data_IF_459826013410
#
_entry.id   IF_459826013410
#
_cell.length_a   1.000
_cell.length_b   1.000
_cell.length_c   1.000
_cell.angle_alpha   90.00
_cell.angle_beta   90.00
_cell.angle_gamma   90.00
#
_symmetry.space_group_name_H-M   'P 1'
#
loop_
_entity.id
_entity.type
_entity.pdbx_description
1 polymer ?
#
# COMPACT_ATOMS: atom_id res chain seq x y z
N UNK A 1 -14.74 -13.07 18.48
CA UNK A 1 -14.66 -12.26 16.95
C UNK A 1 -15.23 -10.79 17.12
N UNK A 2 -14.26 -10.20 16.31
CA UNK A 2 -14.49 -8.72 16.38
C UNK A 2 -15.15 -7.97 15.56
N UNK A 3 -16.57 -8.05 15.78
CA UNK A 3 -17.53 -7.47 14.30
C UNK A 3 -16.79 -5.93 14.14
N UNK A 4 -16.60 -4.94 14.70
CA UNK A 4 -16.15 -4.07 14.65
C UNK A 4 -14.85 -3.72 13.51
N UNK A 5 -14.12 -5.24 13.35
CA UNK A 5 -12.72 -4.95 13.09
C UNK A 5 -13.13 -5.88 11.87
N UNK A 6 -14.09 -6.70 11.65
CA UNK A 6 -14.73 -7.12 10.15
C UNK A 6 -15.72 -6.30 9.45
N UNK A 7 -16.34 -5.42 10.10
CA UNK A 7 -16.47 -3.86 9.56
C UNK A 7 -15.66 -2.63 8.34
N UNK A 8 -14.81 -2.63 9.16
CA UNK A 8 -13.87 -2.11 9.00
C UNK A 8 -12.49 -2.58 7.62
N UNK A 9 -12.79 -4.00 7.69
CA UNK A 9 -12.00 -4.57 6.95
C UNK A 9 -12.42 -4.65 5.59
N UNK A 10 -13.84 -5.15 5.79
CA UNK A 10 -15.35 -4.97 4.53
C UNK A 10 -15.05 -3.41 3.82
N UNK A 11 -15.02 -2.49 4.85
CA UNK A 11 -14.93 -1.17 3.86
C UNK A 11 -13.88 -0.92 3.06
N UNK A 12 -12.81 -1.61 3.89
CA UNK A 12 -11.32 -0.90 2.94
C UNK A 12 -10.98 -2.07 1.62
N UNK A 13 -11.51 -3.27 2.22
CA UNK A 13 -11.67 -4.33 0.85
C UNK A 13 -12.51 -3.47 -0.48
N UNK A 14 -13.93 -2.87 -0.05
CA UNK A 14 -14.88 -2.61 -1.36
C UNK A 14 -13.76 -1.39 -1.65
N UNK A 15 -13.60 -0.67 -1.07
CA UNK A 15 -12.58 0.59 -1.47
C UNK A 15 -11.47 0.15 -2.49
N UNK A 16 -10.62 -0.80 -1.92
CA UNK A 16 -9.34 -1.40 -2.37
C UNK A 16 -9.84 -1.74 -3.81
N UNK A 17 -10.75 -2.62 -3.91
CA UNK A 17 -11.09 -3.49 -4.63
C UNK A 17 -11.87 -2.67 -5.96
N UNK A 18 -12.88 -1.53 -5.98
CA UNK A 18 -12.84 -0.27 -6.67
C UNK A 18 -11.88 0.39 -7.54
N UNK A 19 -10.76 1.01 -6.39
CA UNK A 19 -9.75 1.32 -7.06
C UNK A 19 -9.02 0.23 -7.87
N UNK A 20 -8.81 -0.93 -7.88
CA UNK A 20 -8.07 -1.63 -8.40
C UNK A 20 -8.93 -2.06 -10.05
N UNK A 21 -9.99 -2.32 -9.54
CA UNK A 21 -10.93 -2.20 -11.02
C UNK A 21 -11.10 -1.22 -11.89
N UNK A 22 -10.97 -0.06 -11.67
CA UNK A 22 -10.98 1.21 -12.05
C UNK A 22 -9.65 1.90 -12.11
N UNK A 23 -8.60 1.93 -11.97
CA UNK A 23 -7.31 2.04 -11.86
C UNK A 23 -6.08 0.83 -12.32
N UNK A 24 -6.12 -0.12 -11.94
CA UNK A 24 -5.21 -1.15 -12.46
C UNK A 24 -5.79 -1.81 -13.59
N UNK A 25 -7.33 -2.08 -13.63
CA UNK A 25 -7.64 -3.54 -14.77
C UNK A 25 -7.25 -2.89 -15.72
N UNK A 26 -7.97 -2.09 -16.16
CA UNK A 26 -8.35 -1.27 -17.88
C UNK A 26 -6.58 -1.10 -18.03
N UNK A 27 -5.34 -1.02 -17.85
CA UNK A 27 -4.30 -0.72 -18.31
C UNK A 27 -3.35 -1.87 -17.64
N UNK A 28 -3.27 -3.02 -17.28
CA UNK A 28 -2.67 -4.15 -16.52
C UNK A 28 -2.01 -4.65 -18.02
N UNK A 29 -2.27 -5.13 -19.45
CA UNK A 29 -1.99 -5.09 -20.48
C UNK A 29 -1.28 -4.24 -21.55
N UNK A 30 -1.10 -3.30 -20.88
CA UNK A 30 -0.18 -2.48 -21.43
C UNK A 30 0.86 -1.91 -20.89
N UNK A 31 0.68 -1.95 -19.40
CA UNK A 31 2.47 -1.88 -18.44
C UNK A 31 2.81 -3.46 -19.01
N UNK A 32 2.43 -4.64 -19.14
CA UNK A 32 2.83 -5.41 -19.42
C UNK A 32 3.84 -5.18 -20.20
N UNK A 33 2.94 -5.28 -21.51
CA UNK A 33 3.66 -5.18 -23.16
C UNK A 33 4.72 -4.16 -23.30
N UNK A 34 4.43 -2.87 -22.48
CA UNK A 34 4.91 -1.92 -22.77
C UNK A 34 6.32 -1.74 -21.97
N UNK A 35 6.78 -2.87 -21.00
CA UNK A 35 7.19 -2.84 -19.46
C UNK A 35 7.42 -1.69 -18.91
N UNK A 36 6.27 -0.93 -18.49
CA UNK A 36 6.60 -0.03 -17.65
C UNK A 36 6.22 -0.05 -16.38
N UNK A 37 6.62 0.60 -15.00
CA UNK A 37 6.56 1.02 -14.02
C UNK A 37 5.08 2.20 -13.98
N UNK A 38 4.42 1.60 -13.10
CA UNK A 38 3.19 2.85 -13.17
C UNK A 38 3.44 3.66 -11.79
N UNK A 39 4.41 4.00 -12.00
CA UNK A 39 5.01 5.37 -10.81
C UNK A 39 3.70 6.56 -10.18
N UNK A 40 2.93 6.42 -11.47
CA UNK A 40 1.80 7.71 -10.90
C UNK A 40 0.50 6.87 -10.08
N UNK A 41 0.05 5.58 -10.63
CA UNK A 41 -0.56 4.64 -9.79
C UNK A 41 -0.29 4.72 -8.40
N UNK A 42 1.16 4.61 -7.74
CA UNK A 42 1.77 4.30 -6.50
C UNK A 42 1.45 5.91 -5.96
N UNK A 43 1.50 6.59 -6.49
CA UNK A 43 1.13 7.96 -5.67
C UNK A 43 -0.32 7.98 -5.58
N UNK A 44 -1.54 8.21 -6.61
CA UNK A 44 -2.42 7.74 -6.08
C UNK A 44 -3.36 6.82 -5.08
N UNK A 45 -2.45 5.82 -5.14
CA UNK A 45 -2.56 4.63 -3.54
C UNK A 45 -2.06 5.50 -2.62
N UNK A 46 -1.13 6.09 -2.83
CA UNK A 46 -0.54 7.29 -1.06
C UNK A 46 -1.42 7.86 -0.77
N UNK A 47 -2.21 8.74 -2.17
CA UNK A 47 -3.46 9.28 -1.26
C UNK A 47 -4.89 8.45 -0.64
N UNK A 48 -4.77 7.61 -1.15
CA UNK A 48 -5.63 6.72 -0.32
C UNK A 48 -5.28 5.59 1.13
N UNK A 49 -3.87 6.10 1.16
CA UNK A 49 -3.19 5.23 2.33
C UNK A 49 -2.91 4.07 2.00
N UNK A 50 -2.96 3.44 1.27
CA UNK A 50 -2.24 2.14 0.46
C UNK A 50 -0.97 2.14 0.63
N UNK A 51 -0.06 3.30 0.71
CA UNK A 51 1.38 3.05 0.64
C UNK A 51 1.73 2.78 2.30
N UNK A 52 0.97 3.24 3.16
CA UNK A 52 1.21 3.34 4.69
C UNK A 52 0.65 3.21 5.71
N UNK A 53 -0.12 1.63 5.35
CA UNK A 53 -1.60 1.04 5.59
C UNK A 53 -0.80 0.46 7.16
N UNK A 54 0.21 0.29 7.63
CA UNK A 54 0.75 -0.09 8.99
C UNK A 54 1.25 0.91 9.72
N UNK A 55 1.79 2.40 8.97
CA UNK A 55 2.48 3.30 9.38
C UNK A 55 1.46 4.14 10.58
N UNK A 56 1.95 4.70 11.30
CA UNK A 56 1.46 5.45 12.34
C UNK A 56 0.41 6.69 12.10
N UNK A 57 -0.26 7.13 12.29
CA UNK A 57 -1.08 8.72 11.95
C UNK A 57 0.05 9.70 12.10
N UNK A 58 1.08 9.30 13.44
CA UNK A 58 2.28 10.42 13.25
C UNK A 58 2.83 10.47 12.79
N UNK A 59 3.29 9.85 11.89
CA UNK A 59 4.24 10.07 10.45
C UNK A 59 3.61 9.88 9.39
N UNK A 60 2.60 9.88 9.37
CA UNK A 60 1.21 10.56 8.02
C UNK A 60 0.93 9.04 7.60
N UNK A 61 0.90 8.11 7.92
CA UNK A 61 0.25 6.71 7.40
C UNK A 61 -1.17 6.09 7.56
N UNK A 62 -1.89 5.40 7.52
CA UNK A 62 -3.36 4.98 7.97
C UNK A 62 -3.64 4.70 9.14
N UNK A 63 -2.73 3.69 10.00
CA UNK A 63 -2.40 3.17 11.12
C UNK A 63 -3.31 2.14 11.28
N UNK A 64 -3.72 1.42 10.52
CA UNK A 64 -4.07 0.36 10.25
C UNK A 64 -3.35 -1.29 11.05
N UNK A 65 -4.08 -2.17 11.37
CA UNK A 65 -3.50 -3.34 11.41
C UNK A 65 -3.10 -4.08 10.20
N UNK A 66 -2.57 -5.70 10.35
CA UNK A 66 -2.32 -6.64 9.65
C UNK A 66 -3.26 -7.42 8.48
N UNK A 67 -4.68 -7.53 9.61
CA UNK A 67 -5.54 -8.11 8.82
C UNK A 67 -6.28 -6.99 7.43
N UNK A 68 -6.06 -5.74 7.88
CA UNK A 68 -6.64 -4.73 6.85
C UNK A 68 -5.97 -4.66 6.02
N UNK A 69 -4.38 -4.70 6.22
CA UNK A 69 -3.28 -4.81 4.87
C UNK A 69 -3.37 -6.03 4.36
N UNK A 70 -3.40 -7.02 4.69
CA UNK A 70 -3.39 -8.25 4.02
C UNK A 70 -4.79 -8.24 2.91
N UNK A 71 -5.90 -7.47 3.41
CA UNK A 71 -7.40 -7.41 2.68
C UNK A 71 -6.79 -6.46 1.56
N UNK A 72 -6.24 -5.24 1.50
CA UNK A 72 -5.77 -4.31 0.56
C UNK A 72 -4.52 -4.98 -0.38
N UNK A 73 -3.69 -5.84 0.18
CA UNK A 73 -3.03 -6.78 -0.84
C UNK A 73 -4.17 -7.80 -2.13
N UNK A 74 -4.69 -8.40 -1.08
CA UNK A 74 -5.33 -9.42 -2.07
C UNK A 74 -6.40 -8.54 -2.84
N UNK A 75 -7.08 -7.86 -2.55
CA UNK A 75 -7.99 -6.60 -3.52
C UNK A 75 -7.17 -6.51 -4.77
N UNK A 76 -5.81 -5.98 -4.84
CA UNK A 76 -4.93 -5.75 -5.43
C UNK A 76 -4.70 -6.78 -6.55
N UNK A 77 -3.96 -7.50 -5.47
CA UNK A 77 -3.32 -8.91 -6.41
C UNK A 77 -4.24 -10.30 -7.28
N UNK A 78 -5.56 -9.75 -6.25
CA UNK A 78 -6.74 -10.13 -7.96
C UNK A 78 -6.70 -9.93 -9.34
N UNK A 79 -6.23 -8.07 -9.34
CA UNK A 79 -6.41 -7.51 -10.86
C UNK A 79 -5.14 -7.40 -10.98
N UNK A 80 -3.85 -7.46 -10.24
CA UNK A 80 -2.45 -7.75 -11.15
C UNK A 80 -1.89 -8.18 -10.11
N UNK A 81 -1.45 -9.42 -9.76
CA UNK A 81 -0.57 -9.73 -8.85
C UNK A 81 1.29 -9.04 -8.84
N UNK A 82 1.77 -8.25 -9.97
CA UNK A 82 2.39 -7.64 -9.82
C UNK A 82 2.51 -6.18 -9.27
N UNK A 83 1.09 -5.49 -9.37
CA UNK A 83 1.12 -4.45 -8.46
C UNK A 83 1.00 -4.46 -7.16
N UNK A 84 -0.09 -5.91 -7.06
CA UNK A 84 0.19 -6.29 -5.33
C UNK A 84 1.39 -6.91 -4.90
N UNK A 85 2.20 -7.29 -5.36
CA UNK A 85 3.62 -7.76 -5.07
C UNK A 85 4.34 -6.18 -4.82
N UNK A 86 4.54 -5.41 -5.87
CA UNK A 86 5.27 -4.12 -5.39
C UNK A 86 4.60 -3.15 -4.15
N UNK A 87 3.23 -3.47 -4.11
CA UNK A 87 2.68 -2.75 -2.76
C UNK A 87 3.29 -3.35 -1.71
N UNK A 88 2.92 -4.94 -1.57
CA UNK A 88 4.17 -5.60 -0.44
C UNK A 88 5.21 -5.34 -0.29
N UNK A 89 6.26 -5.68 -0.85
CA UNK A 89 7.36 -4.83 -0.91
C UNK A 89 7.67 -3.75 -0.28
N UNK A 90 6.62 -2.46 -0.48
CA UNK A 90 7.41 -0.98 -0.59
C UNK A 90 6.75 -1.05 1.17
N UNK A 91 5.57 -1.72 1.35
CA UNK A 91 5.09 -1.78 3.06
C UNK A 91 5.51 -2.78 4.23
N UNK A 92 5.76 -3.85 3.56
CA UNK A 92 5.91 -5.24 4.70
C UNK A 92 7.87 -5.02 4.22
N UNK A 93 8.41 -4.69 3.18
CA UNK A 93 9.83 -5.27 3.24
C UNK A 93 10.38 -3.99 3.16
N UNK A 94 10.16 -2.50 2.83
CA UNK A 94 11.54 -1.45 3.05
C UNK A 94 10.15 -0.29 4.48
N UNK A 95 9.25 -0.53 4.42
CA UNK A 95 8.49 0.84 5.05
C UNK A 95 8.34 0.36 6.54
N UNK A 96 7.58 -1.16 7.11
CA UNK A 96 7.58 -1.48 7.95
C UNK A 96 9.05 -2.16 8.96
N UNK A 97 9.59 -2.26 8.34
CA UNK A 97 11.31 -2.38 8.30
C UNK A 97 11.83 -1.02 9.43
N UNK A 98 12.07 -0.44 8.49
CA UNK A 98 11.88 1.13 9.13
C UNK A 98 11.09 1.41 10.24
N UNK A 99 9.80 1.30 10.24
CA UNK A 99 8.97 1.69 11.41
C UNK A 99 9.46 0.61 12.56
N UNK A 100 9.82 -0.61 12.75
CA UNK A 100 10.25 -1.74 13.89
C UNK A 100 11.30 -1.74 13.97
N UNK A 101 12.61 -1.27 12.93
CA UNK A 101 13.70 -1.35 13.68
C UNK A 101 14.64 0.40 13.68
N UNK A 102 13.95 1.31 12.70
CA UNK A 102 14.21 2.64 12.56
C UNK A 102 14.63 3.12 13.81
N UNK A 103 15.73 4.37 14.21
CA UNK A 103 15.51 5.11 15.36
C UNK A 103 14.51 6.17 14.91
N UNK A 104 14.05 7.20 15.79
CA UNK A 104 13.38 8.37 15.39
C UNK A 104 13.55 9.21 14.51
N UNK A 105 14.99 9.59 14.15
CA UNK A 105 15.49 10.52 13.12
C UNK A 105 15.19 9.55 12.28
N UNK A 106 15.32 8.66 11.58
CA UNK A 106 14.93 7.68 10.47
C UNK A 106 13.64 7.56 10.08
N UNK A 107 12.69 6.96 11.29
CA UNK A 107 11.59 7.19 11.26
C UNK A 107 10.80 8.59 10.61
N UNK A 108 11.32 9.59 11.30
CA UNK A 108 10.62 10.81 11.05
C UNK A 108 11.11 11.34 9.30
N UNK A 109 12.37 10.77 8.76
CA UNK A 109 12.95 11.10 7.88
C UNK A 109 12.12 10.65 6.72
N UNK A 110 12.24 9.04 7.00
CA UNK A 110 11.68 8.57 5.61
C UNK A 110 10.16 7.93 5.50
N UNK A 111 9.29 7.67 6.71
CA UNK A 111 8.54 7.15 7.06
C UNK A 111 7.51 8.44 5.62
N UNK A 112 7.12 9.35 6.00
CA UNK A 112 6.37 10.51 5.71
C UNK A 112 5.67 10.58 4.46
N UNK A 113 7.46 10.19 3.67
CA UNK A 113 7.18 9.90 2.44
C UNK A 113 6.94 8.77 1.78
N UNK A 114 7.33 7.84 2.34
CA UNK A 114 6.70 6.38 2.02
C UNK A 114 5.72 6.14 2.23
N UNK A 115 4.98 6.74 3.18
CA UNK A 115 3.05 6.33 3.70
C UNK A 115 2.54 7.40 2.88
N UNK A 116 2.62 8.66 2.23
CA UNK A 116 2.31 9.42 0.93
C UNK A 116 2.35 8.65 -0.31
N UNK A 117 3.15 8.19 -0.48
CA UNK A 117 3.38 7.33 -1.86
C UNK A 117 4.67 8.49 -2.68
N UNK A 118 5.18 9.32 -2.07
CA UNK A 118 5.83 10.59 -2.73
C UNK A 118 7.35 9.72 -3.10
N UNK A 119 7.96 8.97 -2.20
CA UNK A 119 9.04 7.46 -2.62
C UNK A 119 8.25 6.00 -2.69
N UNK A 120 8.51 5.43 -3.67
CA UNK A 120 8.76 3.92 -3.72
C UNK A 120 9.68 3.45 -2.75
N UNK A 121 9.24 2.59 -1.87
CA UNK A 121 10.35 1.94 -0.93
C UNK A 121 10.41 -0.08 -1.87
N UNK A 122 12.14 -0.35 -1.60
CA UNK A 122 12.40 -1.65 -2.02
C UNK A 122 13.16 -1.98 -1.47
N UNK A 123 13.51 -3.29 -1.04
CA UNK A 123 14.39 -3.97 -0.36
C UNK A 123 15.74 -4.61 -1.24
N UNK A 124 16.71 -4.01 -0.69
CA UNK A 124 17.56 -4.83 -1.43
C UNK A 124 19.00 -5.32 -0.72
#
# INVERSE_FOLDING_TARGET
MNFKQEESEAMISQMVRDFAEKEIRPNVMHWDEEQIFPKELFHKMGELGLMGVLVPSAYGGAGLGYYEYISCIVEIAKVCGSIGLSVAAHNSLCTNHILEFGNEEQKQKYLPKLASGEWVGAWG
#
